data_IF_040203852694
#
_entry.id   IF_040203852694
#
_cell.length_a   1.000
_cell.length_b   1.000
_cell.length_c   1.000
_cell.angle_alpha   90.00
_cell.angle_beta   90.00
_cell.angle_gamma   90.00
#
_symmetry.space_group_name_H-M   'P 1'
#
loop_
_entity.id
_entity.type
_entity.pdbx_description
1 polymer ?
#
# COMPACT_ATOMS: atom_id res chain seq x y z
N UNK A 1 2.92 9.96 -5.13
CA UNK A 1 1.47 10.19 -4.76
C UNK A 1 2.00 10.75 -3.46
N UNK A 2 1.85 10.07 -1.96
CA UNK A 2 2.34 10.84 -0.65
C UNK A 2 2.84 12.25 -0.60
N UNK A 3 4.40 12.47 -1.42
CA UNK A 3 4.25 13.44 -1.33
C UNK A 3 4.06 14.83 -1.98
N UNK A 4 3.11 14.55 -3.19
CA UNK A 4 2.14 15.31 -3.58
C UNK A 4 1.15 15.87 -2.71
N UNK A 5 0.51 14.88 -2.15
CA UNK A 5 -0.62 15.02 -0.90
C UNK A 5 -0.21 15.39 0.03
N UNK A 6 0.97 15.63 0.83
CA UNK A 6 1.40 16.01 1.71
C UNK A 6 1.81 17.69 1.25
N UNK A 7 2.58 17.98 0.04
CA UNK A 7 2.73 19.48 -0.45
C UNK A 7 1.25 19.97 -0.72
N UNK A 8 0.18 19.09 -1.07
CA UNK A 8 -0.84 19.99 -1.38
C UNK A 8 -1.56 20.08 -0.10
N UNK A 9 -1.85 19.31 1.05
CA UNK A 9 -1.89 19.70 2.50
C UNK A 9 -1.26 20.63 2.87
N UNK A 10 -0.18 21.07 3.25
CA UNK A 10 0.73 21.95 3.88
C UNK A 10 -0.17 23.47 2.96
N UNK A 11 -1.27 23.45 1.62
CA UNK A 11 -1.37 24.24 1.33
C UNK A 11 -2.88 24.13 1.20
N UNK A 12 -3.56 23.46 2.39
CA UNK A 12 -4.60 23.31 2.47
C UNK A 12 -5.65 23.03 1.38
N UNK A 13 -5.22 22.44 0.37
CA UNK A 13 -6.05 21.82 -0.41
C UNK A 13 -5.77 19.80 -0.26
N UNK A 14 -6.94 19.11 -0.33
CA UNK A 14 -6.56 17.99 -0.33
C UNK A 14 -6.98 17.09 -2.36
N UNK A 15 -6.39 15.99 -2.10
CA UNK A 15 -6.80 15.61 -3.45
C UNK A 15 -8.07 15.55 -4.09
N UNK A 16 -8.97 15.66 -3.20
CA UNK A 16 -10.26 15.31 -3.37
C UNK A 16 -11.27 16.40 -4.14
N UNK A 17 -10.64 17.96 -3.31
CA UNK A 17 -11.24 18.77 -3.69
C UNK A 17 -10.54 19.27 -5.41
N UNK A 18 -9.43 18.69 -5.97
CA UNK A 18 -8.67 19.09 -7.47
C UNK A 18 -9.78 17.73 -8.15
N UNK A 19 -9.62 16.76 -7.92
CA UNK A 19 -10.07 16.33 -8.91
C UNK A 19 -8.89 15.18 -9.58
N UNK A 20 -9.33 14.01 -10.11
CA UNK A 20 -7.85 13.01 -10.70
C UNK A 20 -7.38 13.95 -11.95
N UNK A 21 -7.72 14.55 -12.72
CA UNK A 21 -7.10 15.18 -13.53
C UNK A 21 -6.13 15.93 -13.21
N UNK A 22 -6.58 16.97 -12.19
CA UNK A 22 -5.38 18.11 -11.60
C UNK A 22 -5.05 17.73 -10.93
N UNK A 23 -4.98 16.81 -10.30
CA UNK A 23 -4.30 16.06 -9.42
C UNK A 23 -2.61 15.56 -10.28
N UNK A 24 -3.11 14.93 -11.54
CA UNK A 24 -2.11 13.96 -11.86
C UNK A 24 -0.95 14.93 -12.74
N UNK A 25 -1.68 16.27 -12.94
CA UNK A 25 -1.08 17.22 -13.28
C UNK A 25 -0.24 17.95 -12.72
N UNK A 26 -0.67 18.00 -11.06
CA UNK A 26 0.07 18.47 -10.59
C UNK A 26 1.24 17.61 -9.62
N UNK A 27 0.87 16.30 -10.23
CA UNK A 27 2.07 14.79 -10.41
C UNK A 27 3.03 15.20 -11.15
N UNK A 28 2.74 15.33 -12.29
CA UNK A 28 3.76 16.12 -13.02
C UNK A 28 4.68 17.14 -13.26
N UNK A 29 3.90 18.45 -12.71
CA UNK A 29 4.61 19.37 -12.61
C UNK A 29 5.89 19.26 -11.21
N UNK A 30 5.65 18.16 -10.46
CA UNK A 30 6.38 18.26 -9.25
C UNK A 30 7.05 17.09 -9.88
N UNK A 31 7.16 16.45 -10.48
CA UNK A 31 8.28 15.16 -11.12
C UNK A 31 9.12 16.37 -12.00
N UNK A 32 8.75 17.33 -12.49
CA UNK A 32 9.21 17.74 -13.27
C UNK A 32 10.98 18.44 -12.50
N UNK A 33 9.88 19.36 -11.47
CA UNK A 33 10.91 20.25 -10.35
C UNK A 33 11.58 19.19 -10.05
N UNK A 34 11.21 18.25 -9.09
CA UNK A 34 12.26 17.31 -8.32
C UNK A 34 13.58 16.69 -9.03
N UNK A 35 12.62 15.59 -9.99
CA UNK A 35 13.24 15.46 -11.30
C UNK A 35 14.80 16.07 -11.99
N UNK A 36 14.64 17.68 -12.33
CA UNK A 36 15.21 18.34 -12.95
C UNK A 36 16.36 18.78 -11.95
N UNK A 37 15.81 18.95 -10.61
CA UNK A 37 16.40 18.95 -9.28
C UNK A 37 17.86 17.84 -8.96
N UNK A 38 17.53 16.77 -9.40
CA UNK A 38 18.28 15.59 -9.30
C UNK A 38 19.27 15.23 -9.65
N UNK A 39 18.57 15.43 -11.74
CA UNK A 39 19.78 15.65 -12.55
C UNK A 39 20.74 16.60 -12.73
N UNK A 40 20.53 17.84 -12.05
CA UNK A 40 21.53 19.08 -12.06
C UNK A 40 22.17 18.21 -10.73
N UNK A 41 21.94 17.76 -9.74
CA UNK A 41 22.79 17.42 -8.52
C UNK A 41 24.12 16.11 -9.07
N UNK A 42 23.48 15.28 -10.00
CA UNK A 42 24.01 14.17 -10.25
C UNK A 42 24.97 14.38 -11.35
N UNK A 43 24.79 15.44 -12.24
CA UNK A 43 25.90 16.49 -13.37
C UNK A 43 26.55 17.06 -12.86
N UNK A 44 26.51 17.76 -11.48
CA UNK A 44 27.70 18.21 -10.40
C UNK A 44 28.52 17.66 -9.70
N UNK A 45 27.93 16.24 -10.09
CA UNK A 45 28.56 15.27 -9.20
C UNK A 45 29.88 14.95 -10.27
N UNK A 46 29.63 15.06 -11.29
CA UNK A 46 30.95 14.46 -12.48
C UNK A 46 30.17 13.32 -12.75
N UNK A 47 29.09 12.88 -13.01
CA UNK A 47 28.53 11.60 -13.24
C UNK A 47 28.65 11.23 -14.66
N UNK A 48 29.36 10.31 -15.41
CA UNK A 48 29.51 10.26 -16.99
C UNK A 48 28.48 9.15 -17.04
N UNK A 49 27.33 8.59 -16.61
CA UNK A 49 26.28 8.46 -17.61
C UNK A 49 25.37 8.94 -19.10
N UNK A 50 25.04 7.85 -19.29
CA UNK A 50 24.42 8.29 -20.66
C UNK A 50 23.02 9.21 -20.32
N UNK A 51 23.28 10.65 -20.35
CA UNK A 51 22.10 11.78 -20.41
C UNK A 51 21.31 11.48 -21.64
N UNK A 52 21.95 10.67 -22.72
CA UNK A 52 20.89 11.37 -23.97
C UNK A 52 19.83 10.20 -23.81
N UNK A 53 20.07 8.97 -23.41
CA UNK A 53 19.24 7.87 -22.90
C UNK A 53 18.42 7.85 -21.47
N UNK A 54 18.38 9.29 -21.20
CA UNK A 54 17.96 9.31 -19.33
C UNK A 54 16.12 8.99 -19.78
N UNK A 55 15.69 7.69 -18.90
CA UNK A 55 14.49 7.11 -19.08
C UNK A 55 13.84 7.42 -18.00
N UNK A 56 12.13 7.77 -17.75
CA UNK A 56 11.65 7.79 -16.63
C UNK A 56 10.43 6.49 -16.67
N UNK A 57 10.27 6.25 -15.75
CA UNK A 57 9.35 5.12 -15.26
C UNK A 57 7.91 5.15 -15.65
N UNK A 58 7.32 6.46 -15.88
CA UNK A 58 6.12 6.26 -17.35
C UNK A 58 6.48 6.97 -17.82
N UNK A 59 7.22 7.01 -18.68
CA UNK A 59 7.51 7.67 -20.02
C UNK A 59 7.02 6.42 -21.08
N UNK A 60 6.54 6.81 -22.21
CA UNK A 60 6.08 5.80 -22.98
C UNK A 60 6.57 4.78 -23.58
N UNK A 61 7.89 4.81 -23.64
CA UNK A 61 8.78 3.84 -23.87
C UNK A 61 8.89 2.50 -22.76
N UNK A 62 9.30 3.18 -21.79
CA UNK A 62 9.04 1.96 -20.15
C UNK A 62 7.61 1.57 -19.56
N UNK A 63 6.30 2.69 -19.80
CA UNK A 63 4.82 2.34 -20.03
C UNK A 63 4.73 0.91 -21.01
N UNK A 64 4.97 1.26 -22.28
CA UNK A 64 4.79 0.39 -22.97
C UNK A 64 5.50 -0.92 -22.58
N UNK A 65 6.47 -0.91 -22.27
CA UNK A 65 7.06 -2.33 -22.00
C UNK A 65 6.29 -2.72 -20.69
N UNK A 66 6.02 -2.29 -19.56
CA UNK A 66 5.13 -2.03 -18.20
C UNK A 66 4.06 -3.45 -18.67
N UNK A 67 3.02 -2.68 -20.27
CA UNK A 67 1.84 -3.44 -20.71
C UNK A 67 2.53 -4.08 -20.99
N UNK A 68 3.39 -4.55 -22.16
CA UNK A 68 3.64 -5.85 -22.70
C UNK A 68 4.13 -7.35 -21.49
N UNK A 69 4.72 -6.31 -20.83
CA UNK A 69 4.95 -7.78 -20.03
C UNK A 69 3.94 -7.90 -18.79
N UNK A 70 2.70 -7.21 -18.49
CA UNK A 70 1.44 -7.64 -17.40
C UNK A 70 0.57 -8.49 -18.44
N UNK A 71 0.73 -8.22 -20.23
CA UNK A 71 -0.23 -9.15 -21.31
C UNK A 71 0.48 -10.41 -21.34
N UNK A 72 1.54 -10.36 -21.50
CA UNK A 72 2.12 -11.81 -21.64
C UNK A 72 1.99 -12.65 -20.36
N UNK A 73 2.17 -11.96 -19.37
CA UNK A 73 2.17 -12.77 -17.81
C UNK A 73 0.96 -13.13 -17.77
N UNK A 74 -0.76 -12.23 -18.06
CA UNK A 74 -2.04 -12.45 -18.31
C UNK A 74 -2.20 -13.79 -19.26
N UNK A 75 -1.56 -13.68 -20.32
CA UNK A 75 -1.89 -14.58 -21.21
C UNK A 75 -1.03 -16.11 -21.01
N UNK A 76 -0.27 -16.34 -20.80
CA UNK A 76 0.61 -17.51 -19.75
C UNK A 76 0.04 -17.85 -18.36
N UNK A 77 -1.17 -17.20 -18.12
CA UNK A 77 -1.90 -17.27 -16.90
C UNK A 77 -1.23 -17.25 -15.42
N UNK A 78 -0.18 -16.82 -15.72
CA UNK A 78 0.75 -16.03 -13.80
C UNK A 78 -0.20 -14.78 -13.56
N UNK A 79 -0.78 -13.82 -13.99
CA UNK A 79 -1.52 -12.57 -13.19
C UNK A 79 -3.01 -13.53 -13.72
N UNK A 80 -3.75 -13.28 -12.82
CA UNK A 80 -5.21 -13.54 -12.33
C UNK A 80 -5.70 -12.46 -11.44
N UNK A 81 -7.36 -12.42 -11.53
CA UNK A 81 -8.43 -11.53 -10.57
C UNK A 81 -8.91 -12.64 -9.55
N UNK A 82 -8.77 -12.64 -8.23
CA UNK A 82 -9.33 -12.69 -7.34
C UNK A 82 -9.56 -12.34 -5.82
N UNK A 83 -10.13 -12.84 -4.96
CA UNK A 83 -10.65 -12.22 -3.85
C UNK A 83 -9.77 -13.05 -3.01
N UNK A 84 -8.60 -12.15 -2.42
CA UNK A 84 -7.59 -12.89 -1.02
C UNK A 84 -8.01 -11.48 -0.13
N UNK A 85 -7.16 -12.19 0.83
CA UNK A 85 -6.96 -11.42 1.93
C UNK A 85 -5.53 -10.13 1.31
N UNK A 86 -5.69 -8.87 1.59
CA UNK A 86 -4.67 -7.94 1.46
C UNK A 86 -4.44 -6.79 2.57
N UNK A 87 -2.97 -6.75 2.66
CA UNK A 87 -3.09 -5.47 3.31
C UNK A 87 -3.78 -4.43 2.96
N UNK A 88 -4.24 -3.82 3.76
CA UNK A 88 -4.91 -2.50 3.29
C UNK A 88 -4.34 -0.90 4.25
N UNK A 89 -3.96 0.04 3.37
CA UNK A 89 -3.76 1.24 4.47
C UNK A 89 -4.98 1.93 4.45
N UNK A 90 -5.62 2.16 5.68
CA UNK A 90 -7.12 3.30 5.54
C UNK A 90 -6.88 4.67 5.19
N UNK A 91 -4.97 4.93 5.32
CA UNK A 91 -4.65 6.16 4.82
C UNK A 91 -5.05 6.74 3.43
N UNK A 92 -4.10 5.96 3.01
CA UNK A 92 -3.80 6.04 1.55
C UNK A 92 -5.14 5.46 0.54
N UNK A 93 -5.62 4.55 1.01
CA UNK A 93 -7.32 3.80 0.66
C UNK A 93 -6.63 3.26 -0.61
N UNK A 94 -5.30 2.51 -0.35
CA UNK A 94 -4.92 0.95 -0.91
C UNK A 94 -4.26 0.14 -0.41
N UNK A 95 -4.22 -1.37 -1.42
CA UNK A 95 -3.31 -2.25 -1.00
C UNK A 95 -1.89 -2.33 -1.47
N UNK A 96 -1.29 -2.75 -0.60
CA UNK A 96 -0.16 -2.75 0.01
C UNK A 96 0.59 -4.10 -0.26
N UNK A 97 1.90 -4.50 -0.79
CA UNK A 97 2.24 -5.50 -1.13
C UNK A 97 2.85 -6.03 0.12
N UNK A 98 3.20 -7.71 0.18
CA UNK A 98 3.87 -7.52 1.89
C UNK A 98 5.24 -6.91 2.07
N UNK A 99 6.04 -6.84 0.84
CA UNK A 99 7.53 -6.02 0.91
C UNK A 99 7.15 -4.40 1.19
N UNK A 100 6.25 -4.05 1.07
CA UNK A 100 5.98 -2.83 1.36
C UNK A 100 4.99 -2.56 3.03
N UNK A 101 5.19 -3.77 3.90
CA UNK A 101 4.59 -3.82 5.27
C UNK A 101 5.70 -4.36 5.90
N UNK A 102 6.05 -3.15 6.83
CA UNK A 102 7.58 -3.50 7.82
C UNK A 102 6.55 -3.67 9.46
N UNK A 103 6.78 -4.50 9.75
CA UNK A 103 6.13 -4.98 11.26
C UNK A 103 7.24 -4.16 12.67
N UNK A 104 6.20 -3.65 13.03
CA UNK A 104 6.81 -2.67 14.67
C UNK A 104 6.60 -3.86 15.51
N UNK A 105 7.25 -4.04 16.95
CA UNK A 105 6.81 -4.46 18.24
C UNK A 105 6.22 -2.75 18.84
N UNK A 106 4.93 -2.93 19.01
CA UNK A 106 3.90 -2.28 19.88
C UNK A 106 3.24 -2.86 21.36
N UNK A 107 3.38 -1.93 22.60
CA UNK A 107 2.64 -2.19 23.44
C UNK A 107 1.30 -2.45 23.77
N UNK A 108 0.61 -3.44 23.74
CA UNK A 108 -0.59 -3.61 23.48
C UNK A 108 -1.51 -4.33 24.47
N UNK A 109 -2.38 -4.83 24.34
CA UNK A 109 -3.47 -5.21 25.27
C UNK A 109 -4.14 -6.86 24.70
N UNK A 110 -3.93 -7.84 25.62
CA UNK A 110 -4.40 -9.17 25.28
C UNK A 110 -5.56 -9.14 26.17
N UNK A 111 -6.92 -9.32 25.46
CA UNK A 111 -8.22 -9.99 25.70
C UNK A 111 -8.52 -11.26 26.09
N UNK A 112 -8.84 -11.58 26.92
CA UNK A 112 -9.65 -12.97 27.43
C UNK A 112 -11.05 -12.77 27.47
N UNK A 113 -11.74 -13.69 26.22
CA UNK A 113 -13.24 -13.71 26.46
C UNK A 113 -14.06 -15.19 26.68
N UNK A 114 -14.79 -15.10 27.28
CA UNK A 114 -15.56 -16.66 27.50
C UNK A 114 -16.45 -16.80 27.26
N UNK A 115 -16.64 -17.83 25.79
CA UNK A 115 -17.83 -18.43 24.98
C UNK A 115 -18.46 -19.50 25.76
N UNK A 116 -19.74 -18.80 25.88
CA UNK A 116 -20.20 -19.89 26.71
C UNK A 116 -21.18 -20.98 25.82
N UNK A 117 -21.16 -22.59 26.21
CA UNK A 117 -21.69 -23.62 25.50
C UNK A 117 -23.66 -23.22 25.01
N UNK A 118 -24.06 -22.76 24.05
CA UNK A 118 -25.47 -23.21 24.34
C UNK A 118 -25.87 -24.64 24.72
N UNK A 119 -25.56 -25.54 24.42
CA UNK A 119 -25.86 -27.09 24.76
C UNK A 119 -25.07 -27.19 26.02
N UNK A 120 -25.73 -26.85 27.29
CA UNK A 120 -25.28 -27.14 28.44
C UNK A 120 -24.88 -28.76 28.87
N UNK A 121 -25.08 -29.41 28.03
CA UNK A 121 -24.26 -30.89 28.20
C UNK A 121 -23.21 -30.96 27.44
N UNK A 122 -22.67 -29.94 27.00
CA UNK A 122 -21.65 -30.00 26.15
C UNK A 122 -20.29 -29.31 27.24
N UNK A 123 -19.32 -30.01 27.67
CA UNK A 123 -18.11 -29.72 28.54
C UNK A 123 -16.97 -29.56 28.16
N UNK A 124 -16.03 -28.81 28.47
CA UNK A 124 -14.81 -28.64 28.18
C UNK A 124 -14.12 -29.75 28.60
N UNK A 125 -12.87 -30.54 28.29
CA UNK A 125 -12.47 -31.59 29.26
C UNK A 125 -11.86 -31.45 30.37
N UNK A 126 -11.89 -30.02 30.72
CA UNK A 126 -12.09 -29.54 32.28
C UNK A 126 -12.89 -29.57 33.01
N UNK A 127 -14.36 -30.18 32.55
CA UNK A 127 -15.36 -29.73 32.88
C UNK A 127 -16.43 -28.54 32.75
N UNK A 128 -15.49 -27.27 32.31
CA UNK A 128 -16.14 -26.16 31.84
C UNK A 128 -17.07 -26.28 30.85
N UNK A 129 -18.06 -25.36 30.79
CA UNK A 129 -19.61 -25.09 30.38
C UNK A 129 -18.97 -23.85 29.23
N UNK A 130 -17.68 -23.26 29.01
CA UNK A 130 -17.00 -22.76 28.17
C UNK A 130 -15.76 -22.36 27.30
N UNK A 131 -15.48 -21.71 26.17
CA UNK A 131 -14.22 -21.67 25.92
C UNK A 131 -13.54 -20.00 26.20
N UNK A 132 -12.32 -20.15 26.24
CA UNK A 132 -11.74 -18.88 26.96
C UNK A 132 -10.90 -18.76 25.18
N UNK A 133 -11.06 -17.47 24.77
CA UNK A 133 -10.62 -16.85 23.56
C UNK A 133 -9.18 -16.04 23.55
N UNK A 134 -8.41 -15.74 23.61
CA UNK A 134 -7.61 -14.42 23.74
C UNK A 134 -7.18 -14.28 22.43
N UNK A 135 -7.22 -12.65 22.66
CA UNK A 135 -7.37 -11.69 21.00
C UNK A 135 -6.61 -10.76 21.68
N UNK A 136 -5.85 -9.91 20.75
CA UNK A 136 -5.35 -8.72 20.59
C UNK A 136 -6.42 -7.62 20.13
N UNK A 137 -7.19 -8.15 19.17
CA UNK A 137 -8.21 -7.45 18.36
C UNK A 137 -9.72 -7.64 18.96
N UNK A 138 -9.87 -7.05 20.47
CA UNK A 138 -11.08 -7.73 20.27
C UNK A 138 -12.38 -7.07 19.24
N UNK A 139 -11.81 -5.95 18.59
CA UNK A 139 -13.36 -5.68 17.74
C UNK A 139 -13.52 -6.26 16.39
N UNK A 140 -12.53 -7.31 16.10
CA UNK A 140 -13.11 -8.67 15.24
C UNK A 140 -14.05 -9.85 15.69
N UNK A 141 -14.19 -9.43 16.85
CA UNK A 141 -15.47 -10.66 17.39
C UNK A 141 -16.78 -10.97 17.18
N UNK A 142 -16.76 -10.22 16.46
CA UNK A 142 -18.25 -10.25 15.53
C UNK A 142 -19.44 -11.51 15.18
#
# INVERSE_FOLDING_TARGET
QMVVERQLGLQGVTRHDLGREKFIEKVWEWKEQSGGTITKQIRRLGSSVDWSRERFTMDEGLSNAVKEVFVRLHEDGLIYRGKRLVNWDPKLQTALSDLEVESKEEKGSLWHFKYFFEDKSVKTQDGKNYLVVATTRPETLL
#
